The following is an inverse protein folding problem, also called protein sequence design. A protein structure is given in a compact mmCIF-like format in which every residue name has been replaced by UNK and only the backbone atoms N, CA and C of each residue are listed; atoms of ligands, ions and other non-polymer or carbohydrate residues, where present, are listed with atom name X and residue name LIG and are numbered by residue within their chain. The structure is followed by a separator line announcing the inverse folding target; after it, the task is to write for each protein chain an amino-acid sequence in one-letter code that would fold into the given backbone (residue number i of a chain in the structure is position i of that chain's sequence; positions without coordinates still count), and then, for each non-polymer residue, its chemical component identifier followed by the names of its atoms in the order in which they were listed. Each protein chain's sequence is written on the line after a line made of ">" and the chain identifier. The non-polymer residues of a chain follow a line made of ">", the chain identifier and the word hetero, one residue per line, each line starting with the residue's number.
data_IF_777287702032
#
_entry.id   IF_777287702032
#
_cell.length_a   1.000
_cell.length_b   1.000
_cell.length_c   1.000
_cell.angle_alpha   90.00
_cell.angle_beta   90.00
_cell.angle_gamma   90.00
#
_symmetry.space_group_name_H-M   'P 1'
#
loop_
_entity.id
_entity.type
_entity.pdbx_description
1 polymer ?
#
# COMPACT_ATOMS: atom_id res chain seq x y z
N UNK A 1 -4.03 -17.97 -20.91
CA UNK A 1 -5.85 -18.24 -21.28
C UNK A 1 -6.47 -17.38 -22.25
N UNK A 2 -6.76 -17.78 -23.73
CA UNK A 2 -7.17 -16.62 -24.60
C UNK A 2 -8.30 -16.94 -24.38
N UNK A 3 -9.17 -15.88 -24.02
CA UNK A 3 -10.91 -15.95 -24.04
C UNK A 3 -10.79 -15.28 -25.26
N UNK A 4 -11.76 -16.04 -26.18
CA UNK A 4 -12.13 -14.88 -27.71
C UNK A 4 -13.52 -14.35 -27.21
N UNK A 5 -13.75 -13.07 -27.41
CA UNK A 5 -15.31 -12.48 -27.38
C UNK A 5 -16.32 -12.46 -29.01
N UNK A 6 -16.86 -13.13 -28.86
CA UNK A 6 -17.67 -13.10 -30.36
C UNK A 6 -18.95 -12.18 -30.50
N UNK A 7 -18.12 -10.63 -30.84
CA UNK A 7 -19.56 -9.37 -31.34
C UNK A 7 -19.23 -9.18 -32.47
N UNK A 8 -19.43 -10.21 -33.37
CA UNK A 8 -19.54 -9.62 -34.80
C UNK A 8 -18.29 -9.29 -35.40
N UNK A 9 -17.56 -8.74 -34.52
CA UNK A 9 -16.22 -8.21 -35.25
C UNK A 9 -15.38 -8.72 -33.74
N UNK A 10 -13.97 -9.43 -34.75
CA UNK A 10 -12.90 -10.20 -34.01
C UNK A 10 -11.92 -9.44 -33.67
N UNK A 11 -12.66 -9.78 -32.23
CA UNK A 11 -11.63 -8.92 -31.26
C UNK A 11 -10.93 -9.99 -30.34
N UNK A 12 -9.76 -10.53 -30.64
CA UNK A 12 -8.49 -11.21 -29.65
C UNK A 12 -8.03 -10.95 -28.30
N UNK A 13 -8.57 -10.64 -27.26
CA UNK A 13 -7.77 -10.83 -26.11
C UNK A 13 -7.07 -11.44 -25.61
N UNK A 14 -5.47 -11.77 -25.56
CA UNK A 14 -4.85 -12.53 -24.53
C UNK A 14 -4.04 -12.03 -23.52
N UNK A 15 -3.76 -12.56 -22.76
CA UNK A 15 -2.72 -12.18 -21.99
C UNK A 15 -1.45 -13.09 -21.73
N UNK A 16 -0.29 -12.55 -22.30
CA UNK A 16 0.71 -13.37 -22.63
C UNK A 16 1.85 -12.98 -21.27
N UNK A 17 2.17 -14.44 -20.66
CA UNK A 17 3.02 -13.96 -19.29
C UNK A 17 4.35 -14.93 -19.87
N UNK A 18 5.43 -13.28 -19.60
CA UNK A 18 6.78 -13.59 -20.16
C UNK A 18 7.26 -14.23 -18.64
N UNK A 19 8.06 -14.87 -18.55
CA UNK A 19 8.68 -15.37 -17.22
C UNK A 19 9.63 -15.54 -17.96
N UNK A 20 10.99 -14.61 -16.99
CA UNK A 20 12.55 -14.88 -17.04
C UNK A 20 13.31 -15.10 -15.98
N UNK A 21 14.52 -15.77 -15.98
CA UNK A 21 15.27 -15.34 -14.69
C UNK A 21 15.70 -13.70 -14.63
N UNK A 22 15.79 -13.75 -12.89
CA UNK A 22 16.22 -12.37 -12.80
C UNK A 22 17.14 -12.00 -13.20
N UNK A 23 18.02 -11.23 -13.87
CA UNK A 23 18.90 -10.71 -14.66
C UNK A 23 18.64 -10.77 -15.99
N UNK A 24 17.99 -11.01 -16.21
CA UNK A 24 18.21 -11.51 -17.66
C UNK A 24 16.72 -10.10 -18.99
N UNK A 25 17.79 -8.72 -18.98
CA UNK A 25 16.49 -7.92 -19.48
C UNK A 25 16.94 -8.04 -21.02
N UNK A 26 16.11 -7.45 -21.93
CA UNK A 26 16.64 -7.69 -22.74
C UNK A 26 15.40 -7.77 -24.30
N UNK A 27 15.08 -7.14 -25.03
CA UNK A 27 14.50 -7.45 -26.27
C UNK A 27 13.92 -8.73 -26.49
N UNK A 28 12.59 -9.32 -25.81
CA UNK A 28 11.68 -10.36 -25.98
C UNK A 28 11.46 -10.28 -27.85
N UNK A 29 11.27 -11.11 -28.59
CA UNK A 29 10.59 -11.53 -29.87
C UNK A 29 9.03 -12.25 -29.10
N UNK A 30 7.74 -11.66 -29.53
CA UNK A 30 6.47 -12.11 -29.58
C UNK A 30 6.27 -11.98 -30.62
N UNK A 31 5.88 -13.74 -31.09
CA UNK A 31 5.34 -14.16 -32.38
C UNK A 31 4.53 -14.40 -32.00
N UNK A 32 3.44 -14.15 -32.89
CA UNK A 32 1.71 -14.08 -32.27
C UNK A 32 1.14 -14.47 -33.92
N UNK A 33 0.34 -16.08 -33.69
CA UNK A 33 0.10 -16.04 -34.92
C UNK A 33 -1.43 -16.48 -35.05
N UNK A 34 -2.11 -16.64 -36.07
CA UNK A 34 -3.87 -16.66 -35.84
C UNK A 34 -3.76 -18.06 -37.06
N UNK A 35 -4.20 -18.96 -35.67
CA UNK A 35 -4.40 -20.56 -36.20
C UNK A 35 -5.01 -20.69 -37.62
N UNK A 36 -6.09 -19.92 -37.62
CA UNK A 36 -6.95 -19.80 -38.96
C UNK A 36 -6.09 -19.24 -40.94
N UNK A 37 -5.31 -18.15 -39.88
CA UNK A 37 -4.75 -17.37 -41.49
C UNK A 37 -3.20 -17.05 -40.61
N UNK A 38 -1.88 -18.20 -40.83
CA UNK A 38 -0.59 -17.67 -40.68
C UNK A 38 -0.09 -16.59 -41.57
N UNK A 39 -0.80 -16.14 -42.56
CA UNK A 39 -0.38 -14.79 -43.53
C UNK A 39 -0.76 -13.51 -42.19
N UNK A 40 -1.60 -13.88 -41.06
CA UNK A 40 -2.27 -12.62 -40.36
C UNK A 40 -1.22 -12.69 -38.61
N UNK A 41 0.25 -13.58 -38.99
CA UNK A 41 0.92 -13.29 -37.79
C UNK A 41 1.16 -11.42 -37.46
N UNK A 42 1.64 -11.31 -36.13
CA UNK A 42 2.46 -9.98 -35.46
C UNK A 42 3.53 -10.26 -34.71
N UNK A 43 4.48 -9.61 -35.68
CA UNK A 43 6.11 -9.79 -34.86
C UNK A 43 5.97 -8.00 -33.97
N UNK A 44 5.95 -8.69 -32.27
CA UNK A 44 6.20 -7.71 -31.66
C UNK A 44 7.64 -7.74 -30.66
N UNK A 45 7.75 -6.66 -30.46
CA UNK A 45 9.39 -6.39 -29.68
C UNK A 45 8.48 -5.91 -28.50
N UNK A 46 9.20 -6.79 -27.34
CA UNK A 46 8.32 -6.74 -25.92
C UNK A 46 10.20 -5.96 -24.97
N UNK A 47 9.58 -4.75 -24.38
CA UNK A 47 10.49 -4.57 -23.88
C UNK A 47 10.88 -5.56 -22.47
N UNK A 48 11.26 -6.15 -22.19
CA UNK A 48 10.88 -6.44 -20.49
C UNK A 48 12.14 -5.51 -19.40
N UNK A 49 11.58 -4.66 -18.75
CA UNK A 49 12.03 -3.88 -17.85
C UNK A 49 11.76 -4.32 -16.55
N UNK A 50 13.17 -4.68 -15.75
CA UNK A 50 12.96 -4.71 -14.45
C UNK A 50 11.86 -3.99 -13.99
N UNK A 51 10.73 -4.68 -13.27
CA UNK A 51 10.37 -3.55 -12.14
C UNK A 51 11.62 -3.37 -11.12
N UNK A 52 12.05 -1.83 -11.31
CA UNK A 52 12.77 -1.55 -10.14
C UNK A 52 12.76 -1.59 -8.98
N UNK A 53 12.63 -3.11 -8.39
CA UNK A 53 12.64 -3.29 -6.55
C UNK A 53 13.33 -1.74 -5.94
N UNK A 54 12.90 -1.12 -5.82
CA UNK A 54 13.25 -0.11 -4.74
C UNK A 54 13.26 -1.21 -3.58
N UNK A 55 14.44 -0.82 -3.26
CA UNK A 55 15.13 -0.95 -1.76
C UNK A 55 14.35 -1.22 -0.69
N UNK A 56 13.86 -1.90 -0.05
CA UNK A 56 13.28 -1.56 1.21
C UNK A 56 13.98 -0.25 2.03
N UNK A 57 13.29 0.29 2.13
CA UNK A 57 13.31 1.41 2.99
C UNK A 57 13.55 1.15 4.56
N UNK A 58 14.52 1.44 4.98
CA UNK A 58 14.90 1.47 6.56
C UNK A 58 13.90 3.01 7.46
N UNK A 59 12.80 2.61 7.84
CA UNK A 59 12.56 3.79 8.54
C UNK A 59 13.05 3.93 10.08
N UNK A 60 13.13 4.71 10.85
CA UNK A 60 13.24 4.74 12.36
C UNK A 60 12.19 4.33 12.91
N UNK A 61 10.85 4.02 13.02
CA UNK A 61 9.74 3.92 13.76
C UNK A 61 8.46 4.16 12.86
N UNK A 62 7.98 2.94 13.00
CA UNK A 62 6.40 3.07 13.03
C UNK A 62 5.53 2.97 14.08
N UNK A 63 4.64 3.46 14.21
CA UNK A 63 3.72 3.90 15.95
C UNK A 63 2.54 3.74 15.26
N UNK A 64 1.83 3.08 16.17
CA UNK A 64 0.40 3.11 16.15
C UNK A 64 -0.22 3.10 17.62
N UNK A 65 -1.47 4.09 17.91
CA UNK A 65 -1.72 4.47 19.63
C UNK A 65 -3.14 4.69 19.37
N UNK A 66 -3.98 4.39 20.27
CA UNK A 66 -5.63 4.97 20.62
C UNK A 66 -5.29 6.20 21.14
N UNK A 67 -5.86 7.24 21.00
CA UNK A 67 -5.21 8.49 21.29
C UNK A 67 -7.03 9.19 21.76
N UNK A 68 -8.04 8.03 21.52
CA UNK A 68 -9.67 8.48 21.93
C UNK A 68 -9.71 8.57 23.28
N UNK A 69 -9.19 7.99 24.00
CA UNK A 69 -9.02 8.49 25.56
C UNK A 69 -9.57 6.95 26.41
N UNK A 70 -9.99 5.64 24.91
CA UNK A 70 -9.49 4.29 25.64
C UNK A 70 -8.43 3.53 25.53
N UNK A 71 -7.36 4.34 25.12
CA UNK A 71 -6.15 3.44 25.14
C UNK A 71 -5.99 2.17 24.91
N UNK A 72 -6.31 1.73 23.76
CA UNK A 72 -6.41 -0.04 23.08
C UNK A 72 -5.40 -0.73 22.91
N UNK A 73 -4.40 0.30 21.98
CA UNK A 73 -3.11 0.02 21.53
C UNK A 73 -2.24 1.59 21.87
N UNK A 74 -1.34 0.62 21.87
CA UNK A 74 0.22 1.98 22.35
C UNK A 74 0.98 0.61 21.63
N UNK A 75 1.86 1.20 20.59
CA UNK A 75 2.57 0.24 19.80
C UNK A 75 3.52 0.86 19.00
N UNK A 76 4.85 0.68 19.60
CA UNK A 76 6.02 1.40 18.55
C UNK A 76 7.05 0.31 17.99
N UNK A 77 7.74 0.46 16.88
CA UNK A 77 8.40 -0.25 15.97
C UNK A 77 9.38 0.54 15.40
N UNK A 78 10.68 0.04 15.95
CA UNK A 78 11.88 1.11 15.69
C UNK A 78 12.70 0.03 14.24
N UNK A 79 13.33 1.07 13.63
CA UNK A 79 14.23 -0.01 12.42
C UNK A 79 13.23 -0.87 11.43
N UNK A 80 12.04 -0.23 11.06
CA UNK A 80 11.50 -1.23 10.31
C UNK A 80 11.90 -1.42 9.45
N UNK A 81 12.10 -2.53 8.35
CA UNK A 81 12.32 -2.27 6.86
C UNK A 81 10.57 -2.32 6.16
N UNK A 82 10.73 -1.19 5.67
CA UNK A 82 9.70 -1.10 4.57
C UNK A 82 9.45 -1.30 3.19
N UNK A 83 9.04 -2.27 2.20
CA UNK A 83 9.11 -2.58 0.80
C UNK A 83 8.39 -2.17 0.30
N UNK A 84 8.17 -1.57 -0.59
CA UNK A 84 6.61 -0.89 -1.63
C UNK A 84 5.82 -2.67 -2.14
N UNK A 85 4.57 -2.73 -2.06
CA UNK A 85 4.15 -3.51 -1.87
C UNK A 85 4.04 -3.48 -3.81
N UNK A 86 3.68 -4.99 -4.37
CA UNK A 86 3.87 -5.42 -5.53
C UNK A 86 2.49 -6.05 -5.55
N UNK A 87 2.39 -6.62 -7.00
CA UNK A 87 1.92 -7.79 -7.11
C UNK A 87 1.94 -8.93 -6.41
N UNK A 88 2.71 -9.38 -6.33
CA UNK A 88 3.39 -10.33 -5.59
C UNK A 88 3.30 -10.10 -4.04
N UNK A 89 3.69 -8.84 -3.57
CA UNK A 89 3.75 -8.73 -2.63
C UNK A 89 2.86 -7.83 -1.89
N UNK A 90 1.36 -8.35 -2.14
CA UNK A 90 -0.17 -7.54 -1.54
C UNK A 90 -0.04 -7.04 -0.24
N UNK A 91 -0.55 -5.97 -0.32
CA UNK A 91 -0.65 -5.01 1.26
C UNK A 91 -2.44 -4.80 1.24
N UNK A 92 -2.71 -5.27 2.17
CA UNK A 92 -4.35 -4.71 2.09
C UNK A 92 -4.61 -3.06 1.92
N UNK A 93 -3.87 -2.34 2.55
CA UNK A 93 -4.03 -1.15 2.17
C UNK A 93 -4.06 -0.90 0.37
N UNK A 94 -3.53 -1.53 -0.62
CA UNK A 94 -4.08 -1.43 -1.66
C UNK A 94 -4.93 -2.63 -2.12
N UNK A 95 -6.27 -1.87 -2.70
CA UNK A 95 -7.34 -3.28 -3.35
C UNK A 95 -6.55 -3.34 -4.27
N UNK A 96 -7.85 -4.65 -5.09
CA UNK A 96 -7.18 -4.80 -6.17
C UNK A 96 -7.40 -4.05 -7.63
N UNK A 97 -7.66 -2.61 -7.30
CA UNK A 97 -7.93 -1.72 -8.49
C UNK A 97 -7.06 -0.73 -8.40
N UNK A 98 -6.10 -0.82 -6.65
CA UNK A 98 -5.17 0.49 -6.35
C UNK A 98 -3.67 0.26 -7.07
N UNK A 99 -3.46 0.79 -7.85
CA UNK A 99 -2.07 1.20 -8.19
C UNK A 99 -1.12 1.19 -7.10
N UNK A 100 -0.29 -0.24 -6.86
CA UNK A 100 0.65 0.22 -5.71
C UNK A 100 1.83 1.37 -6.43
N UNK A 101 2.68 1.86 -5.13
CA UNK A 101 3.48 2.94 -5.75
C UNK A 101 4.40 1.75 -6.28
N UNK A 102 5.50 2.67 -6.93
CA UNK A 102 7.12 1.96 -7.58
C UNK A 102 7.96 2.27 -6.48
N UNK A 103 7.26 2.90 -5.15
CA UNK A 103 8.23 3.10 -3.47
C UNK A 103 7.17 2.92 -3.00
N UNK A 104 8.19 2.48 -1.51
CA UNK A 104 7.26 2.43 -0.20
C UNK A 104 6.55 3.79 0.23
N UNK A 105 5.69 3.31 0.69
CA UNK A 105 4.71 4.43 1.20
C UNK A 105 4.09 4.37 2.78
N UNK A 106 3.74 5.19 3.71
CA UNK A 106 3.10 5.78 4.33
C UNK A 106 1.99 3.84 4.75
N UNK A 107 1.37 3.47 3.99
CA UNK A 107 0.59 2.37 3.97
C UNK A 107 1.49 1.01 3.58
N UNK A 108 2.60 1.08 3.47
CA UNK A 108 3.21 0.06 3.42
C UNK A 108 3.93 0.00 4.60
N UNK A 109 4.25 1.05 5.44
CA UNK A 109 4.56 1.00 6.52
C UNK A 109 4.15 0.46 7.86
N UNK A 110 2.60 1.28 7.91
CA UNK A 110 1.70 0.12 8.36
C UNK A 110 1.22 -0.79 8.17
N UNK A 111 1.25 -1.60 7.18
CA UNK A 111 1.19 -3.03 6.65
C UNK A 111 2.91 -3.84 7.59
N UNK A 112 3.74 -3.44 6.92
CA UNK A 112 5.09 -3.67 7.88
C UNK A 112 5.43 -3.88 9.61
N UNK A 113 4.84 -2.54 9.98
CA UNK A 113 4.33 -2.53 11.44
C UNK A 113 3.92 -3.76 11.73
N UNK A 114 2.34 -3.53 11.04
CA UNK A 114 1.23 -4.75 12.16
C UNK A 114 1.44 -6.56 11.89
N UNK A 115 2.37 -6.32 10.66
CA UNK A 115 2.51 -7.42 10.35
C UNK A 115 3.39 -8.35 11.06
N UNK A 116 4.63 -7.28 11.32
CA UNK A 116 5.87 -7.37 12.44
C UNK A 116 5.35 -7.74 14.08
N UNK A 117 4.12 -7.14 14.67
CA UNK A 117 3.25 -7.79 15.48
C UNK A 117 2.45 -8.38 15.74
N UNK A 118 2.14 -9.06 14.66
CA UNK A 118 0.75 -10.08 14.79
C UNK A 118 -0.36 -9.71 14.86
N UNK A 119 -0.46 -8.34 14.04
CA UNK A 119 -1.72 -7.39 13.89
C UNK A 119 -2.13 -7.40 12.65
N UNK A 120 -3.49 -7.20 12.42
CA UNK A 120 -4.03 -7.07 11.55
C UNK A 120 -4.49 -5.97 10.79
N UNK A 121 -4.73 -5.44 9.52
CA UNK A 121 -5.79 -4.22 9.78
C UNK A 121 -7.02 -3.93 8.67
N UNK A 122 -7.77 -3.30 8.31
CA UNK A 122 -8.58 -3.37 6.96
C UNK A 122 -8.93 -2.15 6.34
N UNK A 123 -9.19 -1.73 5.27
CA UNK A 123 -9.31 -0.46 4.58
C UNK A 123 -10.35 -0.50 3.67
N UNK A 124 -11.24 1.17 3.72
CA UNK A 124 -11.97 1.55 3.11
C UNK A 124 -11.91 2.35 1.83
N UNK A 125 -11.59 1.96 0.71
CA UNK A 125 -11.45 4.04 -0.45
C UNK A 125 -10.07 4.95 0.34
N UNK A 126 -9.17 3.83 0.84
CA UNK A 126 -7.72 3.99 1.04
C UNK A 126 -7.66 4.68 2.51
N UNK A 127 -8.29 4.46 3.20
CA UNK A 127 -8.56 4.88 4.88
C UNK A 127 -8.28 3.55 5.51
N UNK A 128 -7.76 3.67 6.93
CA UNK A 128 -7.44 2.61 7.47
C UNK A 128 -8.94 2.50 8.04
N UNK A 129 -9.81 1.45 8.02
CA UNK A 129 -11.33 0.86 8.53
C UNK A 129 -10.73 0.55 9.86
N UNK A 130 -10.16 -0.32 10.28
CA UNK A 130 -9.90 -1.06 11.82
C UNK A 130 -8.18 -1.03 11.48
N UNK A 131 -7.76 -1.33 13.12
CA UNK A 131 -6.84 -2.02 13.16
C UNK A 131 -7.31 -3.19 14.44
N UNK A 132 -6.96 -4.96 14.24
CA UNK A 132 -6.93 -5.47 15.16
C UNK A 132 -5.63 -5.99 15.59
N UNK A 133 -5.58 -6.03 16.47
CA UNK A 133 -4.47 -6.21 17.30
C UNK A 133 -4.03 -7.72 17.77
N UNK A 134 -2.61 -8.05 17.81
CA UNK A 134 -2.15 -9.57 18.02
C UNK A 134 -3.34 -10.48 19.55
N UNK A 135 -4.33 -9.81 20.00
CA UNK A 135 -5.20 -10.34 20.98
C UNK A 135 -6.36 -10.51 20.82
N UNK A 136 -6.86 -10.27 19.30
CA UNK A 136 -7.68 -9.99 18.62
C UNK A 136 -8.35 -8.42 18.90
N UNK A 137 -8.67 -7.75 19.68
CA UNK A 137 -9.02 -6.46 20.35
C UNK A 137 -9.18 -5.40 18.68
N UNK A 138 -10.10 -5.41 18.20
CA UNK A 138 -10.43 -4.89 17.08
C UNK A 138 -11.02 -3.32 17.66
N UNK A 139 -10.18 -2.45 16.81
CA UNK A 139 -10.36 -0.52 16.76
C UNK A 139 -10.58 -0.04 15.60
N UNK A 140 -12.14 0.19 15.16
CA UNK A 140 -12.33 0.03 14.17
C UNK A 140 -12.89 1.75 14.32
N UNK A 141 -13.02 2.99 12.98
CA UNK A 141 -13.90 3.67 12.91
C UNK A 141 -15.15 3.89 13.39
N UNK A 142 -15.78 5.35 14.61
CA UNK A 142 -17.14 5.22 13.89
C UNK A 142 -17.29 6.47 14.42
N UNK A 143 -18.67 7.15 14.16
CA UNK A 143 -19.45 8.17 14.37
C UNK A 143 -19.73 8.21 16.05
N UNK A 144 -19.60 9.25 16.44
CA UNK A 144 -20.56 9.45 18.19
C UNK A 144 -21.88 8.92 17.69
N UNK A 145 -22.57 8.70 18.83
CA UNK A 145 -24.17 8.55 18.80
C UNK A 145 -24.60 10.16 18.23
N UNK A 146 -24.70 10.92 18.67
CA UNK A 146 -25.14 12.25 18.78
C UNK A 146 -24.21 12.85 16.97
N UNK A 147 -23.26 11.99 15.94
CA UNK A 147 -22.85 12.67 15.24
C UNK A 147 -21.83 13.24 14.89
N UNK A 148 -21.74 14.19 15.92
CA UNK A 148 -20.69 15.07 16.10
C UNK A 148 -19.57 14.91 16.06
N UNK A 149 -18.88 14.27 16.18
CA UNK A 149 -17.47 13.38 16.54
C UNK A 149 -17.39 12.15 15.08
N UNK A 150 -16.46 11.98 14.43
CA UNK A 150 -15.86 10.72 13.96
C UNK A 150 -14.61 10.27 14.47
N UNK A 151 -14.05 9.04 15.25
CA UNK A 151 -13.31 8.54 15.68
C UNK A 151 -12.87 7.82 13.84
N UNK A 152 -11.45 8.09 13.69
CA UNK A 152 -10.42 7.55 12.72
C UNK A 152 -9.43 7.14 13.07
N UNK A 153 -8.79 6.43 12.08
CA UNK A 153 -7.49 6.05 12.32
C UNK A 153 -6.62 7.65 10.80
N UNK A 154 -5.74 8.52 11.94
CA UNK A 154 -5.04 9.30 10.96
C UNK A 154 -3.42 9.33 11.47
N UNK A 155 -2.69 9.72 10.28
CA UNK A 155 -1.51 9.16 10.35
C UNK A 155 -0.77 10.69 10.28
N UNK A 156 1.05 10.79 10.63
CA UNK A 156 1.84 11.97 10.27
C UNK A 156 2.92 11.60 9.98
N UNK A 157 3.70 11.79 9.03
CA UNK A 157 5.44 11.87 9.19
C UNK A 157 6.51 12.75 9.86
N UNK A 158 7.13 12.35 10.06
CA UNK A 158 8.08 13.35 10.64
C UNK A 158 9.66 12.78 9.86
N UNK A 159 10.08 13.87 9.23
CA UNK A 159 11.71 13.16 8.74
C UNK A 159 12.26 14.69 9.17
N UNK A 160 13.88 14.20 10.01
CA UNK A 160 14.72 14.93 10.13
C UNK A 160 13.87 15.87 11.58
N UNK A 161 12.88 15.75 12.35
CA UNK A 161 12.13 16.10 13.57
C UNK A 161 11.03 17.14 13.06
N UNK A 162 11.07 17.57 11.60
CA UNK A 162 10.02 18.31 10.38
C UNK A 162 9.08 17.50 10.08
N UNK A 163 8.04 17.95 10.47
CA UNK A 163 6.67 17.29 10.11
C UNK A 163 6.83 17.77 8.01
N UNK A 164 6.43 16.28 8.08
CA UNK A 164 6.58 15.83 6.40
C UNK A 164 5.16 16.40 5.53
N UNK A 165 4.03 15.28 5.98
CA UNK A 165 2.45 15.80 5.95
C UNK A 165 2.10 14.75 7.03
N UNK A 166 0.59 14.63 6.83
CA UNK A 166 -0.50 14.08 7.24
C UNK A 166 -1.69 13.40 6.48
N UNK A 167 -2.78 13.10 7.06
CA UNK A 167 -4.03 12.45 6.38
C UNK A 167 -4.54 13.77 5.72
N UNK A 168 -4.63 14.96 6.05
CA UNK A 168 -5.66 16.10 4.97
C UNK A 168 -4.58 16.25 4.25
N UNK A 169 -3.26 15.71 3.26
CA UNK A 169 -2.80 16.41 2.30
C UNK A 169 -2.76 15.53 1.66
N UNK A 170 -2.66 14.24 1.73
CA UNK A 170 -2.04 12.81 0.92
C UNK A 170 -2.58 12.05 1.33
N UNK A 171 -2.58 11.21 1.03
CA UNK A 171 -3.63 9.45 0.97
C UNK A 171 -2.42 8.52 1.57
N UNK A 172 -2.24 7.68 2.44
CA UNK A 172 -1.11 6.84 2.92
C UNK A 172 -0.58 6.29 1.79
N UNK A 173 -1.26 5.98 0.95
CA UNK A 173 -0.81 5.31 -0.57
C UNK A 173 0.14 5.99 -1.40
N UNK A 174 0.12 7.07 -0.73
CA UNK A 174 0.28 8.20 -2.24
C UNK A 174 2.00 8.90 -1.65
N UNK A 175 1.71 9.08 0.16
CA UNK A 175 3.27 9.66 0.57
C UNK A 175 4.10 8.57 0.90
N UNK A 176 5.14 8.89 -0.20
CA UNK A 176 6.94 8.04 0.19
C UNK A 176 7.62 8.33 1.25
N UNK A 177 7.79 6.90 2.28
CA UNK A 177 8.68 7.38 3.53
C UNK A 177 10.06 6.67 2.81
N UNK A 178 11.44 7.79 3.62
CA UNK A 178 12.34 8.01 3.21
C UNK A 178 13.22 7.04 4.18
N UNK A 179 14.41 6.87 4.42
CA UNK A 179 15.33 6.13 5.18
C UNK A 179 15.05 7.10 6.62
N UNK A 180 14.93 7.30 7.47
CA UNK A 180 15.17 7.83 8.76
C UNK A 180 13.88 8.19 9.24
N UNK A 181 13.02 8.21 8.30
CA UNK A 181 11.46 8.82 9.07
C UNK A 181 11.19 8.28 10.34
N UNK A 182 9.81 8.65 10.64
CA UNK A 182 8.92 8.37 11.98
C UNK A 182 7.98 8.56 11.11
N UNK A 183 7.03 7.46 11.63
CA UNK A 183 5.51 7.58 10.79
C UNK A 183 4.58 7.20 12.25
N UNK A 184 3.95 8.21 12.42
CA UNK A 184 2.83 7.86 13.25
C UNK A 184 1.40 7.68 13.25
N UNK A 185 0.89 6.66 13.47
CA UNK A 185 -0.72 6.62 13.46
C UNK A 185 -1.67 6.52 15.09
N UNK A 186 -2.78 7.48 15.14
CA UNK A 186 -3.48 7.70 15.71
C UNK A 186 -4.62 7.11 15.56
N UNK A 187 -5.70 6.61 16.39
CA UNK A 187 -7.15 6.55 16.93
C UNK A 187 -7.55 7.40 17.16
N UNK A 188 -8.35 8.31 17.06
CA UNK A 188 -9.46 9.33 17.63
C UNK A 188 -9.74 10.18 16.81
N UNK A 189 -10.50 11.25 17.26
CA UNK A 189 -10.56 12.69 16.80
C UNK A 189 -10.19 13.24 15.87
N UNK A 190 -10.09 13.67 15.07
CA UNK A 190 -9.03 14.73 14.38
C UNK A 190 -8.17 15.30 15.19
N UNK A 191 -8.87 16.20 16.09
CA UNK A 191 -7.73 17.09 16.95
C UNK A 191 -7.28 16.38 18.23
N UNK A 192 -8.08 15.55 18.60
CA UNK A 192 -6.88 14.30 19.64
C UNK A 192 -5.64 13.69 18.95
N UNK A 193 -5.86 13.43 17.07
CA UNK A 193 -4.66 12.91 16.53
C UNK A 193 -3.84 13.97 16.55
N UNK A 194 -4.00 15.38 16.18
CA UNK A 194 -3.11 16.58 16.06
C UNK A 194 -2.55 16.61 17.02
N UNK A 195 -3.46 16.91 18.29
CA UNK A 195 -2.26 17.00 19.70
C UNK A 195 -1.23 16.01 20.05
N UNK A 196 -1.92 14.60 19.79
CA UNK A 196 -0.83 13.49 19.56
C UNK A 196 0.22 13.68 18.97
N UNK A 197 0.25 13.81 17.68
CA UNK A 197 1.09 14.37 16.47
C UNK A 197 2.34 15.23 16.96
N UNK A 198 1.51 16.66 17.54
CA UNK A 198 2.34 17.53 17.85
C UNK A 198 3.68 17.09 19.29
N UNK A 199 3.29 16.02 20.15
CA UNK A 199 4.48 15.75 20.60
C UNK A 199 5.09 14.52 19.94
N UNK A 200 5.22 14.11 18.99
CA UNK A 200 5.53 13.13 18.49
C UNK A 200 6.74 13.79 17.38
N UNK A 201 7.76 14.69 18.33
CA UNK A 201 8.63 15.01 17.45
C UNK A 201 10.35 14.16 17.07
#
# INVERSE_FOLDING_TARGET
>A
MVTTDYSGEETYAGTVKVTGAVGEYGPASLHIVNRHNDAAAIDMTVYVEAAETQDAVKVSKVSVADVSGSGLIEKETSGLSVAAATTTKKNPYYNAEGSAQSYPTVGDALYSMVKANGMSFTQNGGYVDSITTSDGTKIAAYSSEDWTSYYGWNYCVYRNGVKVSDGDILSASVLEVKPGDNVYWAFGTYDQAAAYFAKCK
#
